data_IF_623684336308
#
_entry.id   IF_623684336308
#
_cell.length_a   1.000
_cell.length_b   1.000
_cell.length_c   1.000
_cell.angle_alpha   90.00
_cell.angle_beta   90.00
_cell.angle_gamma   90.00
#
_symmetry.space_group_name_H-M   'P 1'
#
loop_
_entity.id
_entity.type
_entity.pdbx_description
1 polymer ?
#
# COMPACT_ATOMS: atom_id res chain seq x y z
N UNK A 1 6.56 4.74 -16.19
CA UNK A 1 5.31 4.08 -16.10
C UNK A 1 5.37 4.82 -14.28
N UNK A 2 4.14 5.42 -14.23
CA UNK A 2 3.94 5.25 -12.59
C UNK A 2 2.96 5.09 -11.96
N UNK A 3 2.74 4.90 -11.03
CA UNK A 3 1.71 4.27 -10.04
C UNK A 3 1.00 5.26 -9.62
N UNK A 4 -0.29 5.10 -9.62
CA UNK A 4 -1.23 6.03 -9.28
C UNK A 4 -2.41 5.66 -8.06
N UNK A 5 -2.34 6.32 -7.46
CA UNK A 5 -3.71 5.54 -5.80
C UNK A 5 -4.39 6.20 -5.48
N UNK A 6 -5.64 5.45 -4.96
CA UNK A 6 -6.45 6.34 -4.15
C UNK A 6 -6.51 5.65 -3.20
N UNK A 7 -6.39 6.24 -1.75
CA UNK A 7 -6.63 5.24 -0.33
C UNK A 7 -7.76 5.94 0.37
N UNK A 8 -8.67 5.21 0.94
CA UNK A 8 -10.01 5.34 1.63
C UNK A 8 -9.64 4.82 3.24
N UNK A 9 -10.00 5.52 4.24
CA UNK A 9 -9.63 5.02 5.50
C UNK A 9 -11.59 4.46 5.81
N UNK A 10 -11.70 3.27 5.86
CA UNK A 10 -13.40 2.74 6.12
C UNK A 10 -13.78 3.10 7.54
N UNK A 11 -15.06 3.56 7.91
CA UNK A 11 -15.77 3.61 8.83
C UNK A 11 -15.96 2.40 9.52
N UNK A 12 -15.91 2.42 11.03
CA UNK A 12 -16.09 0.77 11.67
C UNK A 12 -17.25 0.12 11.67
N UNK A 13 -18.53 0.66 10.55
CA UNK A 13 -19.20 -0.44 10.35
C UNK A 13 -19.20 -0.94 9.10
N UNK A 14 -18.17 -0.64 8.63
CA UNK A 14 -17.60 -1.44 7.49
C UNK A 14 -17.49 -2.34 7.33
N UNK A 15 -17.51 -3.76 7.45
CA UNK A 15 -16.56 -5.21 7.71
C UNK A 15 -16.13 -5.25 6.21
N UNK A 16 -14.70 -6.34 6.07
CA UNK A 16 -14.28 -6.63 5.30
C UNK A 16 -15.44 -7.45 4.01
N UNK A 17 -16.38 -8.61 5.14
CA UNK A 17 -17.14 -9.63 4.62
C UNK A 17 -18.38 -8.73 3.49
N UNK A 18 -18.77 -6.96 4.52
CA UNK A 18 -19.27 -6.84 3.60
C UNK A 18 -18.58 -6.45 2.39
N UNK A 19 -17.23 -5.32 2.06
CA UNK A 19 -17.18 -5.19 0.92
C UNK A 19 -16.66 -6.21 0.28
N UNK A 20 -16.36 -7.96 0.40
CA UNK A 20 -16.44 -8.84 -0.40
C UNK A 20 -17.64 -8.96 -1.20
N UNK A 21 -18.49 -9.00 0.10
CA UNK A 21 -19.95 -9.30 -0.90
C UNK A 21 -20.32 -8.39 -2.14
N UNK A 22 -19.69 -7.07 -1.72
CA UNK A 22 -20.10 -5.98 -2.80
C UNK A 22 -19.40 -6.08 -4.05
N UNK A 23 -17.73 -6.48 -3.55
CA UNK A 23 -16.97 -6.79 -4.88
C UNK A 23 -17.39 -7.69 -5.76
N UNK A 24 -17.98 -9.29 -5.05
CA UNK A 24 -17.94 -10.17 -5.63
C UNK A 24 -19.39 -10.27 -6.26
N UNK A 25 -20.45 -8.90 -5.69
CA UNK A 25 -22.03 -8.80 -6.90
C UNK A 25 -21.69 -7.88 -8.09
N UNK A 26 -20.46 -7.24 -8.16
CA UNK A 26 -19.77 -6.05 -9.28
C UNK A 26 -18.80 -6.98 -10.03
N UNK A 27 -17.69 -8.07 -9.44
CA UNK A 27 -16.73 -8.45 -10.35
C UNK A 27 -16.82 -9.60 -10.22
N UNK A 28 -16.20 -10.13 -11.54
CA UNK A 28 -15.77 -11.50 -11.59
C UNK A 28 -14.66 -12.06 -11.13
N UNK A 29 -13.56 -11.03 -11.26
CA UNK A 29 -12.24 -11.44 -10.61
C UNK A 29 -12.05 -12.15 -9.44
N UNK A 30 -11.54 -13.28 -9.11
CA UNK A 30 -11.43 -13.84 -7.90
C UNK A 30 -10.42 -12.82 -6.65
N UNK A 31 -11.04 -12.87 -5.56
CA UNK A 31 -10.49 -12.51 -4.77
C UNK A 31 -9.21 -12.99 -4.24
N UNK A 32 -7.79 -12.77 -4.25
CA UNK A 32 -7.03 -13.10 -3.69
C UNK A 32 -6.58 -12.48 -1.87
N UNK A 33 -6.02 -13.47 -0.86
CA UNK A 33 -5.90 -13.14 0.20
C UNK A 33 -4.18 -13.27 0.31
N UNK A 34 -3.52 -12.10 1.49
CA UNK A 34 -2.66 -12.35 1.59
C UNK A 34 -2.77 -11.65 2.38
N UNK A 35 -1.14 -12.16 3.73
CA UNK A 35 -0.57 -11.66 4.94
C UNK A 35 0.68 -10.84 4.43
N UNK A 36 0.71 -9.60 4.76
CA UNK A 36 1.58 -8.90 4.11
C UNK A 36 2.35 -8.22 5.00
N UNK A 37 4.02 -8.10 5.44
CA UNK A 37 4.31 -7.20 6.51
C UNK A 37 5.48 -6.76 5.76
N UNK A 38 5.22 -5.63 5.51
CA UNK A 38 6.56 -4.81 5.08
C UNK A 38 7.26 -4.00 5.93
N UNK A 39 8.64 -4.25 6.17
CA UNK A 39 10.07 -3.59 6.28
C UNK A 39 9.95 -2.53 5.68
N UNK A 40 9.97 -0.84 6.70
CA UNK A 40 9.96 0.05 5.82
C UNK A 40 11.83 0.80 5.89
N UNK A 41 12.56 1.14 5.21
CA UNK A 41 13.46 1.68 5.26
C UNK A 41 13.81 3.04 4.60
N UNK A 42 14.37 4.37 5.53
CA UNK A 42 14.39 5.49 4.89
C UNK A 42 16.20 5.80 4.93
N UNK A 43 16.63 6.84 4.03
CA UNK A 43 17.67 7.42 4.15
C UNK A 43 18.30 8.07 5.44
N UNK A 44 19.63 8.15 5.98
CA UNK A 44 19.45 8.62 7.43
C UNK A 44 18.85 10.29 7.45
N UNK A 45 18.58 11.55 6.28
CA UNK A 45 18.61 11.97 5.97
C UNK A 45 17.44 12.58 6.26
N UNK A 46 16.36 11.03 5.79
CA UNK A 46 15.15 11.30 5.59
C UNK A 46 13.97 11.31 6.75
N UNK A 47 14.83 10.69 7.88
CA UNK A 47 14.31 9.52 8.85
C UNK A 47 12.96 11.11 9.58
N UNK A 48 13.91 12.23 9.57
CA UNK A 48 13.29 13.64 10.78
C UNK A 48 12.58 14.42 9.51
N UNK A 49 12.87 14.41 8.17
CA UNK A 49 12.32 15.12 6.98
C UNK A 49 10.87 14.94 6.30
N UNK A 50 10.27 15.68 5.80
CA UNK A 50 9.57 15.64 4.83
C UNK A 50 9.95 14.75 4.13
N UNK A 51 8.42 13.74 3.46
CA UNK A 51 8.81 12.87 2.11
C UNK A 51 8.42 13.95 1.33
N UNK A 52 9.28 14.21 -0.11
CA UNK A 52 8.87 15.39 -1.33
C UNK A 52 8.98 14.62 -2.18
N UNK A 53 8.24 14.97 -3.51
CA UNK A 53 9.20 14.64 -4.53
C UNK A 53 10.44 14.05 -4.76
N UNK A 54 10.77 12.90 -5.69
CA UNK A 54 11.92 12.81 -5.47
C UNK A 54 12.65 11.62 -3.95
N UNK A 55 11.94 11.77 -3.36
CA UNK A 55 12.29 11.09 -1.99
C UNK A 55 12.25 9.43 -2.19
N UNK A 56 13.03 9.31 -1.79
CA UNK A 56 13.51 7.34 -2.05
C UNK A 56 13.15 6.46 -0.56
N UNK A 57 12.60 5.23 -1.22
CA UNK A 57 11.90 4.33 0.40
C UNK A 57 11.99 3.40 0.03
N UNK A 58 12.50 2.48 0.70
CA UNK A 58 13.10 0.81 0.38
C UNK A 58 11.90 0.29 1.19
N UNK A 59 11.94 -0.74 0.57
CA UNK A 59 10.36 -1.83 1.13
C UNK A 59 10.91 -2.84 1.00
N UNK A 60 11.04 -3.94 2.10
CA UNK A 60 11.01 -5.04 2.18
C UNK A 60 9.74 -5.88 2.12
N UNK A 61 9.31 -6.35 1.61
CA UNK A 61 7.75 -7.13 1.89
C UNK A 61 7.75 -8.78 1.64
N UNK A 62 7.30 -9.62 3.20
CA UNK A 62 7.52 -10.45 2.92
C UNK A 62 5.92 -10.84 3.20
N UNK A 63 5.47 -11.30 2.07
CA UNK A 63 3.97 -12.53 1.97
C UNK A 63 3.89 -13.56 2.06
N UNK A 64 2.80 -13.46 3.27
CA UNK A 64 2.44 -15.19 4.02
C UNK A 64 1.54 -15.86 3.44
N UNK A 65 1.08 -17.13 3.90
CA UNK A 65 -0.27 -17.74 3.47
C UNK A 65 -0.98 -17.26 4.86
N UNK A 66 -2.02 -16.58 4.45
CA UNK A 66 -2.81 -16.12 5.59
C UNK A 66 -3.54 -16.85 6.80
N UNK A 67 -3.34 -18.19 6.10
CA UNK A 67 -4.35 -19.04 7.00
C UNK A 67 -2.83 -20.10 7.64
N UNK A 68 -1.29 -20.62 6.58
CA UNK A 68 -0.43 -21.22 7.26
C UNK A 68 0.66 -20.26 8.05
N UNK A 69 0.22 -19.22 7.95
CA UNK A 69 1.27 -18.03 7.99
C UNK A 69 2.85 -18.57 7.24
N UNK A 70 2.73 -19.52 6.14
CA UNK A 70 3.77 -20.20 5.80
C UNK A 70 4.50 -18.76 4.46
N UNK A 71 5.69 -18.26 4.60
CA UNK A 71 6.20 -17.89 3.89
C UNK A 71 6.01 -17.76 1.65
N UNK A 72 5.51 -16.86 1.39
CA UNK A 72 5.35 -17.69 -0.07
C UNK A 72 6.38 -16.62 -1.19
N UNK A 73 6.28 -15.41 -0.65
CA UNK A 73 7.58 -14.72 -1.33
C UNK A 73 7.88 -13.32 -0.83
N UNK A 74 9.63 -12.75 -1.05
CA UNK A 74 9.93 -11.82 -0.49
C UNK A 74 10.38 -11.04 -1.75
N UNK A 75 9.47 -9.95 -1.59
CA UNK A 75 9.69 -8.41 -2.59
C UNK A 75 10.70 -7.55 -2.04
N UNK A 76 11.72 -6.67 -2.59
CA UNK A 76 12.83 -5.98 -2.41
C UNK A 76 11.64 -4.21 -3.41
N UNK A 77 11.53 -3.14 -2.80
CA UNK A 77 10.55 -1.81 -4.11
C UNK A 77 11.72 -0.99 -3.76
N UNK A 78 12.11 -0.45 -4.55
CA UNK A 78 12.32 0.97 -4.39
C UNK A 78 10.94 1.96 -4.75
N UNK A 79 10.61 2.62 -4.20
CA UNK A 79 9.78 4.18 -3.91
C UNK A 79 10.13 5.04 -4.10
N UNK A 80 9.78 5.76 -5.36
CA UNK A 80 10.75 7.19 -5.49
C UNK A 80 8.85 7.76 -5.80
N UNK A 81 9.11 9.09 -4.73
CA UNK A 81 7.69 9.83 -4.50
C UNK A 81 7.40 10.96 -5.78
N UNK A 82 6.34 10.48 -6.46
CA UNK A 82 6.16 11.55 -7.22
C UNK A 82 5.82 12.94 -7.08
N UNK A 83 5.22 14.22 -8.03
CA UNK A 83 5.24 14.95 -7.47
C UNK A 83 3.67 15.36 -7.04
N UNK A 84 2.92 14.80 -7.39
CA UNK A 84 1.41 14.39 -6.42
C UNK A 84 1.33 13.09 -5.27
N UNK A 85 0.44 13.57 -4.54
CA UNK A 85 0.13 12.71 -3.30
C UNK A 85 0.03 11.28 -4.16
N UNK A 86 0.00 10.18 -3.44
CA UNK A 86 -0.33 8.99 -3.74
C UNK A 86 0.20 8.30 -5.01
N UNK A 87 1.72 8.92 -5.77
CA UNK A 87 1.63 8.83 -6.73
C UNK A 87 3.39 8.99 -6.90
N UNK A 88 4.11 7.90 -7.34
CA UNK A 88 5.55 7.34 -7.38
C UNK A 88 5.53 6.00 -8.61
N UNK A 89 7.38 6.48 -8.60
CA UNK A 89 7.82 5.36 -9.39
C UNK A 89 8.32 4.16 -8.95
N UNK A 90 7.77 2.74 -8.55
CA UNK A 90 8.16 2.09 -8.51
C UNK A 90 8.90 0.75 -9.05
N UNK A 91 10.02 0.57 -8.26
CA UNK A 91 11.31 -0.46 -8.90
C UNK A 91 10.95 -1.59 -7.89
N UNK A 92 10.95 -3.10 -8.57
CA UNK A 92 10.27 -4.10 -7.88
C UNK A 92 10.90 -5.42 -7.74
N UNK A 93 11.98 -5.77 -7.56
CA UNK A 93 12.34 -7.71 -7.90
C UNK A 93 11.64 -8.47 -6.28
N UNK A 94 11.90 -9.53 -6.91
CA UNK A 94 11.76 -10.63 -6.22
C UNK A 94 13.28 -11.07 -5.18
N UNK A 95 13.15 -11.07 -4.09
CA UNK A 95 14.41 -11.85 -3.39
C UNK A 95 14.37 -13.21 -2.73
N UNK A 96 15.62 -13.68 -3.15
CA UNK A 96 15.56 -15.09 -2.18
C UNK A 96 15.10 -15.46 -0.95
N UNK A 97 15.64 -14.53 -0.01
CA UNK A 97 15.63 -14.35 1.19
C UNK A 97 15.30 -12.47 1.68
N UNK A 98 14.04 -12.67 2.59
CA UNK A 98 14.14 -10.63 2.55
C UNK A 98 15.03 -10.39 3.80
N UNK A 99 15.72 -11.52 5.04
CA UNK A 99 16.36 -11.31 5.90
C UNK A 99 17.77 -10.77 5.29
N UNK A 100 17.97 -11.95 4.37
CA UNK A 100 19.38 -11.02 3.93
C UNK A 100 19.15 -9.85 3.31
N UNK A 101 17.78 -9.15 2.54
CA UNK A 101 17.51 -8.10 1.70
C UNK A 101 18.00 -7.09 2.72
N UNK A 102 16.99 -7.41 3.70
CA UNK A 102 16.99 -6.17 4.88
C UNK A 102 18.67 -6.00 5.74
N UNK A 103 19.38 -6.81 5.97
CA UNK A 103 20.84 -6.65 6.29
C UNK A 103 21.57 -6.27 5.34
N UNK A 104 21.24 -6.18 4.06
CA UNK A 104 22.17 -5.34 2.48
C UNK A 104 21.97 -3.97 3.33
N UNK A 105 20.42 -4.08 2.91
CA UNK A 105 20.00 -2.26 3.43
C UNK A 105 20.23 -1.73 4.54
N UNK A 106 20.89 -2.50 5.96
CA UNK A 106 21.30 -1.67 6.37
C UNK A 106 22.85 -1.80 6.62
N UNK A 107 23.25 -2.71 6.15
CA UNK A 107 24.92 -2.67 5.42
C UNK A 107 25.03 -1.09 4.20
N UNK A 108 24.06 -1.27 3.66
CA UNK A 108 24.47 -0.07 3.35
C UNK A 108 23.81 1.66 3.28
N UNK A 109 23.91 1.41 4.83
CA UNK A 109 23.23 2.87 5.31
C UNK A 109 21.70 2.83 5.49
N UNK A 110 20.78 2.02 4.73
CA UNK A 110 19.33 2.92 5.03
C UNK A 110 19.19 2.86 6.53
N UNK A 111 18.26 2.96 7.06
CA UNK A 111 17.38 3.27 8.62
C UNK A 111 16.42 2.37 8.44
N UNK A 112 16.36 0.60 9.15
CA UNK A 112 14.72 0.54 9.38
C UNK A 112 14.16 1.43 10.33
N UNK A 113 12.71 1.79 9.62
CA UNK A 113 12.21 2.80 10.33
C UNK A 113 10.57 1.91 10.90
N UNK A 114 10.23 1.43 10.78
CA UNK A 114 8.31 0.74 11.12
C UNK A 114 8.34 -0.44 10.06
N UNK A 115 7.73 -1.06 10.66
CA UNK A 115 7.05 -2.20 10.11
C UNK A 115 5.80 -2.02 9.97
N UNK A 116 4.92 -2.53 8.65
CA UNK A 116 3.50 -2.13 8.28
C UNK A 116 3.07 -3.97 8.65
N UNK A 117 2.36 -4.15 9.61
CA UNK A 117 1.29 -5.20 9.36
C UNK A 117 0.20 -5.52 8.81
N UNK A 118 -0.53 -6.74 8.05
CA UNK A 118 -1.39 -5.93 7.27
C UNK A 118 -2.51 -7.49 6.55
N UNK A 119 -3.27 -7.48 6.85
CA UNK A 119 -3.84 -8.51 5.80
C UNK A 119 -4.86 -8.01 4.65
N UNK A 120 -3.95 -8.02 3.27
CA UNK A 120 -4.79 -7.18 1.98
C UNK A 120 -5.76 -8.62 1.33
N UNK A 121 -6.86 -8.38 1.38
CA UNK A 121 -7.30 -8.76 0.17
C UNK A 121 -7.54 -8.01 -1.24
N UNK A 122 -6.96 -8.75 -2.55
CA UNK A 122 -6.92 -7.79 -3.95
C UNK A 122 -7.76 -8.75 -4.74
N UNK A 123 -8.45 -8.01 -5.59
CA UNK A 123 -9.03 -8.28 -6.76
C UNK A 123 -8.97 -7.24 -8.07
N UNK A 124 -9.28 -7.37 -9.23
CA UNK A 124 -8.92 -6.44 -10.78
C UNK A 124 -10.14 -6.40 -11.25
N UNK A 125 -10.08 -5.48 -11.49
CA UNK A 125 -10.84 -4.75 -12.40
C UNK A 125 -10.17 -4.97 -13.97
N UNK A 126 -10.86 -4.34 -15.17
CA UNK A 126 -10.69 -3.97 -16.48
C UNK A 126 -9.74 -2.39 -16.09
N UNK A 127 -10.34 -1.88 -14.66
CA UNK A 127 -9.63 -0.40 -14.74
C UNK A 127 -8.59 -0.34 -14.02
N UNK A 128 -8.92 -0.68 -12.42
CA UNK A 128 -7.90 -0.65 -10.90
C UNK A 128 -7.93 -1.90 -10.95
N UNK A 129 -6.71 -2.16 -10.06
CA UNK A 129 -6.51 -2.91 -8.77
C UNK A 129 -7.60 -2.53 -7.61
N UNK A 130 -7.98 -3.72 -7.19
CA UNK A 130 -8.97 -3.28 -5.55
C UNK A 130 -8.46 -3.95 -4.47
N UNK A 131 -7.49 -3.09 -3.82
CA UNK A 131 -7.13 -3.51 -2.47
C UNK A 131 -7.71 -3.21 -1.21
N UNK A 132 -8.18 -4.51 -0.79
CA UNK A 132 -9.25 -4.13 1.02
C UNK A 132 -7.70 -4.29 1.97
N UNK A 133 -7.36 -3.85 2.65
CA UNK A 133 -6.65 -3.73 3.46
C UNK A 133 -7.06 -3.67 4.69
N UNK A 134 -6.79 -4.60 6.02
CA UNK A 134 -6.59 -4.57 7.12
C UNK A 134 -5.21 -4.53 7.65
N UNK A 135 -5.34 -3.52 7.97
CA UNK A 135 -3.92 -2.85 8.56
C UNK A 135 -3.81 -2.67 9.92
N UNK A 136 -2.90 -3.39 10.95
CA UNK A 136 -2.39 -3.25 12.33
C UNK A 136 -2.80 -2.01 12.43
N UNK A 137 -3.57 -1.93 13.75
CA UNK A 137 -2.94 -0.50 14.47
C UNK A 137 -4.06 0.64 13.49
N UNK A 138 -4.20 0.51 12.61
CA UNK A 138 -5.07 1.56 11.67
C UNK A 138 -6.34 1.58 11.32
N UNK A 139 -6.38 -0.10 10.87
CA UNK A 139 -7.91 -0.50 10.90
C UNK A 139 -7.96 -0.83 9.32
N UNK A 140 -9.31 -0.70 9.08
CA UNK A 140 -9.61 -0.54 7.46
C UNK A 140 -9.71 0.42 6.83
N UNK A 141 -8.78 -0.51 5.20
CA UNK A 141 -8.59 0.97 4.19
C UNK A 141 -9.64 -0.14 2.93
N UNK A 142 -9.19 0.96 1.68
CA UNK A 142 -9.42 0.47 0.09
C UNK A 142 -8.77 1.12 -0.22
N UNK A 143 -7.54 0.54 -1.19
CA UNK A 143 -6.95 1.13 -2.19
C UNK A 143 -7.51 0.91 -3.94
N UNK A 144 -7.33 1.95 -4.35
CA UNK A 144 -7.32 1.39 -5.60
C UNK A 144 -6.26 2.30 -6.44
N UNK A 145 -5.43 1.04 -7.13
CA UNK A 145 -4.48 1.47 -8.26
C UNK A 145 -4.28 1.05 -9.66
N UNK A 146 -3.76 2.16 -10.27
CA UNK A 146 -3.54 1.91 -11.70
C UNK A 146 -2.30 2.27 -11.80
N UNK A 147 -1.69 1.72 -13.41
CA UNK A 147 -0.51 1.69 -13.72
C UNK A 147 -0.54 3.00 -14.87
N UNK A 148 -0.06 3.99 -15.13
CA UNK A 148 -0.44 4.90 -15.68
C UNK A 148 0.94 5.16 -16.84
N UNK A 149 0.56 5.83 -17.93
CA UNK A 149 2.11 6.61 -18.38
C UNK A 149 2.52 7.54 -17.63
N UNK A 150 3.79 8.26 -17.64
CA UNK A 150 4.29 9.67 -16.51
C UNK A 150 3.96 10.79 -16.45
N UNK A 151 2.86 11.23 -18.00
CA UNK A 151 2.73 12.03 -17.76
C UNK A 151 0.97 12.23 -18.23
N UNK A 152 0.41 10.99 -17.20
CA UNK A 152 -1.22 11.09 -17.24
C UNK A 152 -1.54 11.96 -16.43
N UNK A 153 -2.64 12.52 -16.09
CA UNK A 153 -3.51 13.38 -14.81
C UNK A 153 -3.25 12.73 -13.96
N UNK A 154 -2.39 12.43 -12.82
CA UNK A 154 -3.12 11.96 -11.47
C UNK A 154 -4.17 12.45 -10.92
N UNK A 155 -4.28 13.73 -10.70
CA UNK A 155 -5.57 14.23 -10.24
C UNK A 155 -6.97 13.69 -10.92
N UNK A 156 -6.58 13.71 -11.92
CA UNK A 156 -8.37 13.28 -13.19
C UNK A 156 -8.38 11.65 -12.47
N UNK A 157 -7.37 10.69 -12.34
CA UNK A 157 -7.66 9.09 -12.49
C UNK A 157 -7.84 9.40 -10.77
N UNK A 158 -7.67 9.91 -10.21
CA UNK A 158 -7.76 9.94 -8.50
C UNK A 158 -9.03 10.11 -8.50
N UNK A 159 -9.81 11.17 -9.56
CA UNK A 159 -11.22 11.80 -9.36
C UNK A 159 -12.14 10.67 -9.61
N UNK A 160 -11.73 9.81 -10.79
CA UNK A 160 -12.43 8.65 -11.30
C UNK A 160 -12.53 7.77 -10.27
N UNK A 161 -11.69 7.22 -9.67
CA UNK A 161 -11.41 6.50 -8.33
C UNK A 161 -12.28 6.74 -7.46
N UNK A 162 -12.56 7.73 -7.09
CA UNK A 162 -13.64 8.66 -6.17
C UNK A 162 -14.85 8.45 -6.71
N UNK A 163 -14.78 8.49 -7.47
CA UNK A 163 -16.39 7.97 -8.32
C UNK A 163 -16.36 6.93 -8.54
N UNK A 164 -15.93 6.00 -8.60
CA UNK A 164 -15.88 4.77 -8.74
C UNK A 164 -16.68 4.23 -7.26
N UNK A 165 -15.54 4.24 -5.89
CA UNK A 165 -15.93 3.75 -4.77
C UNK A 165 -17.20 4.64 -4.98
N UNK A 166 -18.18 5.58 -4.68
CA UNK A 166 -19.59 6.17 -4.46
C UNK A 166 -20.04 5.30 -5.50
N UNK A 167 -19.75 5.19 -6.73
CA UNK A 167 -21.44 4.28 -7.18
C UNK A 167 -21.11 2.76 -6.78
N UNK A 168 -19.87 2.28 -5.76
CA UNK A 168 -20.29 1.00 -5.41
C UNK A 168 -20.61 1.40 -3.97
N UNK A 169 -21.40 2.29 -3.40
CA UNK A 169 -21.94 2.88 -2.17
C UNK A 169 -20.92 2.19 -1.07
N UNK A 170 -19.61 2.76 -1.73
CA UNK A 170 -18.54 2.45 -0.29
C UNK A 170 -18.30 3.48 -0.35
N UNK A 171 -18.27 4.15 1.15
CA UNK A 171 -18.12 5.49 2.05
C UNK A 171 -16.70 5.10 2.78
N UNK A 172 -15.86 6.29 2.75
CA UNK A 172 -14.63 6.25 3.23
C UNK A 172 -13.89 8.00 3.12
N UNK A 173 -13.37 8.08 4.11
CA UNK A 173 -12.64 9.08 4.34
C UNK A 173 -11.21 9.00 3.02
N UNK A 174 -10.90 9.87 1.98
CA UNK A 174 -9.82 10.07 1.50
C UNK A 174 -8.64 10.19 2.87
N UNK A 175 -7.51 9.00 2.52
CA UNK A 175 -6.82 9.07 3.20
C UNK A 175 -5.47 9.09 2.55
N UNK A 176 -4.92 10.37 2.53
CA UNK A 176 -3.34 10.43 1.70
C UNK A 176 -1.99 10.38 2.57
N UNK A 177 -1.81 9.72 3.97
CA UNK A 177 -1.16 9.66 4.47
C UNK A 177 -0.34 8.32 4.22
N UNK A 178 0.79 7.54 4.22
CA UNK A 178 1.65 6.44 3.75
C UNK A 178 0.70 5.61 5.41
N UNK A 179 0.98 4.51 5.15
CA UNK A 179 0.78 3.51 6.38
C UNK A 179 1.66 3.42 7.55
N UNK A 180 2.96 3.55 6.79
CA UNK A 180 4.15 3.56 7.57
C UNK A 180 4.22 4.61 8.59
N UNK A 181 3.96 5.83 7.83
CA UNK A 181 4.06 7.24 8.38
C UNK A 181 2.91 6.98 9.41
N UNK A 182 1.86 6.99 9.05
CA UNK A 182 0.48 6.80 9.91
C UNK A 182 0.72 6.27 11.11
N UNK A 183 1.91 4.68 11.28
CA UNK A 183 2.17 3.95 12.19
C UNK A 183 3.18 4.58 13.15
N UNK A 184 3.76 5.31 12.43
CA UNK A 184 5.07 6.22 13.40
C UNK A 184 4.27 7.22 13.98
N UNK A 185 3.05 7.81 13.56
CA UNK A 185 2.97 9.17 14.33
C UNK A 185 1.90 8.52 14.85
N UNK A 186 1.14 7.42 15.50
CA UNK A 186 0.83 6.79 16.87
C UNK A 186 2.07 6.23 17.83
N UNK A 187 3.27 6.14 17.31
CA UNK A 187 4.32 5.77 18.10
C UNK A 187 4.74 6.54 18.75
N UNK A 188 4.47 8.06 18.63
CA UNK A 188 4.88 9.35 19.05
C UNK A 188 4.28 9.66 20.48
N UNK A 189 2.91 9.34 19.97
CA UNK A 189 1.59 9.89 21.04
C UNK A 189 1.54 9.54 22.24
N UNK A 190 2.28 8.03 22.30
CA UNK A 190 1.84 7.33 23.56
C UNK A 190 3.98 7.23 24.01
#
# INVERSE_FOLDING_TARGET
MIEIESKFKLSSNITCDNLIAILKSQFVAPISSKHQIDTIFLLPEQVDAPIVPGSKIMRVRDTLDPETSKLRQSLMTLKVEGKAKLVSNEYESTVGDGNAARQILTALGWQEIVTVDKIRLESKTKDYTICIDEVAKLGLFIELEVLAEDDANAGDIQRQMHIFLKNLNIDGKLWTIPYDTSIRNLSIIN
#
